data_IF_727277014740
#
_entry.id   IF_727277014740
#
_cell.length_a   1.000
_cell.length_b   1.000
_cell.length_c   1.000
_cell.angle_alpha   90.00
_cell.angle_beta   90.00
_cell.angle_gamma   90.00
#
_symmetry.space_group_name_H-M   'P 1'
#
loop_
_entity.id
_entity.type
_entity.pdbx_description
1 polymer ?
#
# COMPACT_ATOMS: atom_id res chain seq x y z
N UNK A 1 10.22 -22.87 27.94
CA UNK A 1 8.98 -22.90 26.81
C UNK A 1 9.17 -23.17 25.18
N UNK A 2 9.81 -24.74 25.21
CA UNK A 2 9.73 -25.32 23.83
C UNK A 2 9.58 -26.71 23.84
N UNK A 3 8.09 -26.35 23.35
CA UNK A 3 7.12 -27.80 23.09
C UNK A 3 7.39 -28.20 21.55
N UNK A 4 8.57 -28.32 21.20
CA UNK A 4 8.83 -29.10 19.76
C UNK A 4 7.84 -29.59 18.91
N UNK A 5 6.74 -29.11 19.25
CA UNK A 5 5.37 -29.79 17.96
C UNK A 5 5.68 -29.28 16.59
N UNK A 6 7.03 -30.48 16.36
CA UNK A 6 7.51 -30.28 14.82
C UNK A 6 6.20 -29.84 13.40
N UNK A 7 4.97 -30.63 14.10
CA UNK A 7 3.99 -30.93 13.25
C UNK A 7 2.78 -29.22 13.28
N UNK A 8 2.77 -28.43 14.58
CA UNK A 8 2.12 -27.20 14.51
C UNK A 8 2.92 -26.08 13.76
N UNK A 9 4.90 -26.20 14.29
CA UNK A 9 5.47 -25.42 13.57
C UNK A 9 5.77 -25.21 11.77
N UNK A 10 5.43 -26.68 11.27
CA UNK A 10 5.36 -26.77 9.68
C UNK A 10 3.78 -26.31 9.25
N UNK A 11 2.57 -26.87 10.03
CA UNK A 11 1.57 -25.96 9.72
C UNK A 11 0.90 -24.17 9.90
N UNK A 12 1.55 -23.95 11.01
CA UNK A 12 2.04 -22.52 11.11
C UNK A 12 2.52 -21.40 9.90
N UNK A 13 3.80 -22.44 9.78
CA UNK A 13 4.51 -21.84 8.10
C UNK A 13 3.79 -21.55 7.09
N UNK A 14 3.58 -22.98 6.95
CA UNK A 14 2.37 -23.53 5.46
C UNK A 14 1.04 -22.38 5.12
N UNK A 15 0.39 -21.80 6.48
CA UNK A 15 -0.30 -20.96 6.40
C UNK A 15 -0.05 -19.92 6.46
N UNK A 16 0.83 -19.40 6.86
CA UNK A 16 1.51 -17.92 6.83
C UNK A 16 1.91 -17.99 5.08
N UNK A 17 2.32 -18.76 4.99
CA UNK A 17 3.08 -18.62 3.48
C UNK A 17 1.68 -18.60 2.12
N UNK A 18 0.31 -19.49 2.43
CA UNK A 18 -0.43 -19.22 1.67
C UNK A 18 -1.37 -17.72 2.53
N UNK A 19 -1.04 -17.49 3.17
CA UNK A 19 -1.73 -16.01 3.58
C UNK A 19 -0.86 -14.92 2.87
N UNK A 20 0.12 -15.29 2.66
CA UNK A 20 0.79 -13.92 1.97
C UNK A 20 0.93 -14.74 0.53
N UNK A 21 0.60 -15.52 -0.09
CA UNK A 21 0.12 -16.08 -1.75
C UNK A 21 -1.05 -15.11 -1.86
N UNK A 22 -2.11 -15.45 -1.34
CA UNK A 22 -3.73 -14.60 -1.59
C UNK A 22 -3.05 -13.16 -1.34
N UNK A 23 -2.46 -12.70 -0.90
CA UNK A 23 -2.49 -11.00 -0.39
C UNK A 23 -1.77 -10.77 -1.53
N UNK A 24 -0.15 -11.53 -1.99
CA UNK A 24 0.56 -11.20 -3.48
C UNK A 24 -0.06 -10.83 -4.38
N UNK A 25 -1.16 -11.57 -4.41
CA UNK A 25 -1.25 -12.35 -6.10
C UNK A 25 -2.18 -11.27 -6.75
N UNK A 26 -2.95 -10.70 -5.68
CA UNK A 26 -3.54 -9.26 -6.59
C UNK A 26 -2.45 -7.96 -6.92
N UNK A 27 -1.35 -8.11 -6.05
CA UNK A 27 -0.42 -6.92 -5.72
C UNK A 27 0.67 -7.26 -7.83
N UNK A 28 0.85 -8.80 -8.00
CA UNK A 28 1.32 -9.19 -9.04
C UNK A 28 0.68 -9.19 -10.54
N UNK A 29 -0.28 -9.42 -10.35
CA UNK A 29 -1.32 -9.18 -11.35
C UNK A 29 -1.32 -7.21 -11.28
N UNK A 30 -1.44 -7.06 -10.46
CA UNK A 30 -1.21 -5.01 -10.93
C UNK A 30 0.18 -4.26 -11.62
N UNK A 31 1.24 -5.62 -11.37
CA UNK A 31 2.63 -5.38 -11.42
C UNK A 31 2.57 -5.83 -12.90
N UNK A 32 1.68 -6.84 -12.84
CA UNK A 32 2.29 -7.16 -14.79
C UNK A 32 1.52 -6.11 -15.52
N UNK A 33 0.26 -5.99 -14.97
CA UNK A 33 -0.83 -4.73 -15.52
C UNK A 33 -0.06 -3.50 -15.99
N UNK A 34 0.84 -3.22 -15.06
CA UNK A 34 1.23 -1.66 -15.19
C UNK A 34 3.06 -2.29 -16.16
N UNK A 35 3.39 -3.02 -16.73
CA UNK A 35 3.88 -3.74 -17.79
C UNK A 35 3.34 -4.10 -18.85
N UNK A 36 1.99 -4.35 -19.15
CA UNK A 36 1.66 -4.63 -20.32
C UNK A 36 1.52 -2.95 -21.54
N UNK A 37 0.63 -3.18 -22.69
CA UNK A 37 0.36 -2.35 -23.60
C UNK A 37 -1.33 -1.71 -23.24
N UNK A 38 -1.60 -0.33 -23.49
CA UNK A 38 -2.86 -0.36 -22.68
C UNK A 38 -4.12 -1.35 -23.75
N UNK A 39 -3.84 -1.62 -25.03
CA UNK A 39 -4.24 -2.38 -25.93
C UNK A 39 -4.48 -3.51 -25.34
N UNK A 40 -3.49 -4.22 -24.83
CA UNK A 40 -3.11 -5.76 -24.53
C UNK A 40 -3.74 -6.07 -22.75
N UNK A 41 -3.71 -5.02 -22.14
CA UNK A 41 -4.59 -4.92 -20.96
C UNK A 41 -6.11 -5.53 -21.00
N UNK A 42 -6.97 -4.57 -22.08
CA UNK A 42 -8.20 -4.47 -22.97
C UNK A 42 -8.34 -6.11 -23.37
N UNK A 43 -7.41 -6.58 -23.98
CA UNK A 43 -7.72 -7.70 -24.31
C UNK A 43 -7.87 -9.48 -23.88
N UNK A 44 -8.95 -9.83 -24.41
CA UNK A 44 -8.85 -11.03 -23.67
C UNK A 44 -8.79 -12.24 -23.89
N UNK A 45 -7.80 -13.18 -23.26
CA UNK A 45 -7.29 -12.88 -21.81
C UNK A 45 -6.30 -12.02 -21.53
N UNK A 46 -6.33 -11.53 -20.47
CA UNK A 46 -4.85 -10.61 -20.33
C UNK A 46 -3.99 -11.81 -20.28
N UNK A 47 -2.79 -11.06 -20.68
CA UNK A 47 -1.32 -12.47 -20.67
C UNK A 47 -0.83 -12.06 -18.97
N UNK A 48 -0.68 -12.88 -18.36
CA UNK A 48 -0.16 -12.84 -16.79
C UNK A 48 1.28 -12.69 -16.69
N UNK A 49 2.32 -12.74 -17.83
CA UNK A 49 3.31 -12.27 -18.08
C UNK A 49 3.90 -10.57 -18.05
N UNK A 50 5.03 -10.30 -17.79
CA UNK A 50 5.26 -8.78 -17.58
C UNK A 50 5.68 -8.89 -19.25
N UNK A 51 5.35 -7.36 -19.66
CA UNK A 51 5.49 -6.97 -20.54
C UNK A 51 6.68 -6.14 -20.81
N UNK A 52 7.02 -5.40 -21.87
CA UNK A 52 7.96 -4.28 -21.79
C UNK A 52 8.14 -2.91 -21.86
N UNK A 53 6.79 -2.71 -21.37
CA UNK A 53 6.28 -1.39 -21.59
C UNK A 53 6.02 -0.83 -19.92
N UNK A 54 6.94 -1.18 -19.54
CA UNK A 54 6.69 -0.98 -17.87
C UNK A 54 7.46 0.75 -17.50
N UNK A 55 8.84 0.97 -18.02
CA UNK A 55 9.44 2.00 -18.18
C UNK A 55 8.80 3.26 -19.04
N UNK A 56 8.46 2.77 -20.29
CA UNK A 56 7.51 4.40 -20.85
C UNK A 56 5.88 4.28 -19.89
N UNK A 57 4.72 3.34 -19.34
CA UNK A 57 4.28 3.52 -18.79
C UNK A 57 4.56 4.49 -17.81
N UNK A 58 5.16 4.41 -16.54
CA UNK A 58 5.81 4.99 -15.82
C UNK A 58 5.72 6.31 -16.06
N UNK A 59 6.92 6.77 -17.19
CA UNK A 59 7.52 7.63 -17.71
C UNK A 59 5.94 8.69 -18.38
N UNK A 60 5.07 8.13 -18.71
CA UNK A 60 3.94 8.62 -19.06
C UNK A 60 2.98 9.09 -17.86
N UNK A 61 2.65 7.91 -16.90
CA UNK A 61 1.84 8.53 -16.26
C UNK A 61 2.46 9.47 -15.40
N UNK A 62 3.75 9.28 -14.58
CA UNK A 62 4.90 10.98 -14.28
C UNK A 62 4.62 12.36 -14.86
N UNK A 63 4.66 12.20 -16.09
CA UNK A 63 4.29 13.46 -16.51
C UNK A 63 3.06 14.00 -16.67
N UNK A 64 2.28 12.83 -17.75
CA UNK A 64 0.71 13.51 -18.21
C UNK A 64 -0.16 12.60 -17.43
N UNK A 65 0.17 12.16 -16.14
CA UNK A 65 -0.87 11.36 -15.31
C UNK A 65 -1.54 10.68 -15.57
N UNK A 66 -2.51 10.06 -15.06
CA UNK A 66 -3.13 8.87 -15.86
C UNK A 66 -4.19 8.53 -16.13
N UNK A 67 -4.68 9.75 -16.52
CA UNK A 67 -6.20 9.59 -17.83
C UNK A 67 -5.35 11.31 -18.80
N UNK A 68 -6.61 11.50 -20.00
CA UNK A 68 -6.68 12.16 -20.73
C UNK A 68 -6.83 13.48 -20.24
N UNK A 69 -7.27 13.75 -18.83
CA UNK A 69 -7.21 15.31 -18.33
C UNK A 69 -6.32 15.08 -16.81
N UNK A 70 -5.96 14.08 -16.39
CA UNK A 70 -5.18 14.20 -15.15
C UNK A 70 -4.42 14.96 -15.15
N UNK A 71 -4.18 15.45 -13.37
CA UNK A 71 -2.76 16.36 -13.30
C UNK A 71 -1.55 14.83 -13.16
N UNK A 72 -0.67 15.75 -13.22
CA UNK A 72 0.75 14.67 -13.21
C UNK A 72 0.67 14.10 -11.92
N UNK A 73 1.23 12.53 -12.31
CA UNK A 73 0.47 11.85 -11.32
C UNK A 73 2.24 12.50 -10.34
N UNK A 74 3.00 12.53 -9.63
CA UNK A 74 3.85 13.11 -9.28
C UNK A 74 3.32 14.54 -8.40
N UNK A 75 2.07 15.52 -8.73
CA UNK A 75 1.73 16.14 -8.22
C UNK A 75 0.57 15.65 -6.94
N UNK A 76 -0.18 14.29 -7.86
CA UNK A 76 -0.96 13.81 -7.05
C UNK A 76 -0.29 13.39 -5.60
N UNK A 77 0.84 12.45 -5.82
CA UNK A 77 1.46 12.16 -4.94
C UNK A 77 2.15 13.19 -4.25
N UNK A 78 2.50 13.88 -4.36
CA UNK A 78 2.86 15.06 -3.17
C UNK A 78 1.55 15.91 -2.27
N UNK A 79 0.24 16.01 -3.46
CA UNK A 79 -0.79 16.34 -2.66
C UNK A 79 -1.12 15.52 -1.52
N UNK A 80 -1.27 13.85 -1.68
CA UNK A 80 -1.48 12.77 -0.89
C UNK A 80 -0.47 12.76 0.56
N UNK A 81 1.25 12.96 0.23
CA UNK A 81 1.72 13.08 0.78
C UNK A 81 1.79 14.25 1.98
N UNK A 82 1.65 15.37 1.51
CA UNK A 82 1.48 16.52 2.52
C UNK A 82 -0.07 16.31 3.07
N UNK A 83 -0.71 15.62 2.84
CA UNK A 83 -2.42 15.79 3.38
C UNK A 83 -1.66 14.64 4.71
N UNK A 84 -1.04 13.25 3.94
CA UNK A 84 -1.11 12.58 5.04
C UNK A 84 -0.18 12.30 6.36
N UNK A 85 1.15 13.22 6.12
CA UNK A 85 2.24 13.78 6.67
C UNK A 85 1.24 14.50 7.64
N UNK A 86 0.83 15.55 7.22
CA UNK A 86 0.16 16.73 8.36
C UNK A 86 -1.06 16.34 9.08
N UNK A 87 -2.00 15.17 8.98
CA UNK A 87 -2.48 14.58 9.23
C UNK A 87 -1.81 13.84 10.20
N UNK A 88 -0.93 12.99 10.26
CA UNK A 88 -0.03 12.05 11.31
C UNK A 88 0.63 12.97 12.41
N UNK A 89 1.22 13.90 11.99
CA UNK A 89 2.05 15.09 13.19
C UNK A 89 0.34 15.54 13.53
N UNK A 90 0.31 15.85 13.37
CA UNK A 90 -0.93 16.73 14.26
C UNK A 90 -2.02 15.67 15.01
N UNK A 91 -2.50 14.72 14.44
CA UNK A 91 -2.61 13.62 15.59
C UNK A 91 -1.51 12.54 16.43
N UNK A 92 -0.24 12.38 16.11
CA UNK A 92 0.85 12.64 17.13
C UNK A 92 0.40 13.37 18.41
N UNK A 93 0.49 14.54 17.91
CA UNK A 93 0.96 16.00 18.87
C UNK A 93 -0.33 16.10 19.78
N UNK A 94 -1.77 15.78 19.22
CA UNK A 94 -2.98 16.05 19.62
C UNK A 94 -2.80 14.79 20.69
N UNK A 95 -2.42 13.86 20.47
CA UNK A 95 -2.48 12.02 20.71
C UNK A 95 -1.80 12.48 22.24
N UNK A 96 -0.44 12.82 21.94
CA UNK A 96 0.42 12.79 23.12
C UNK A 96 0.17 14.17 24.37
N UNK A 97 -0.15 15.18 23.67
CA UNK A 97 -0.49 16.14 24.58
C UNK A 97 -1.74 15.85 25.68
N UNK A 98 -2.88 14.71 25.17
CA UNK A 98 -3.80 14.05 25.73
C UNK A 98 -3.30 12.95 26.25
N UNK A 99 -2.58 12.38 26.22
CA UNK A 99 -1.95 11.44 27.01
C UNK A 99 -1.35 12.13 28.22
N UNK A 100 0.05 12.95 28.23
CA UNK A 100 0.34 13.52 29.32
C UNK A 100 -0.39 14.51 29.99
N UNK A 101 -1.58 15.01 29.67
CA UNK A 101 -2.72 16.07 30.54
C UNK A 101 -3.47 14.70 31.29
N UNK A 102 -3.77 14.12 31.08
CA UNK A 102 -4.41 12.50 31.30
C UNK A 102 -3.96 12.14 32.34
N UNK A 103 -2.11 11.69 32.24
CA UNK A 103 -1.57 11.79 33.47
C UNK A 103 -1.00 12.39 34.57
N UNK A 104 -0.86 13.55 34.09
CA UNK A 104 -0.50 14.05 34.97
C UNK A 104 -1.28 15.44 36.06
N UNK A 105 -2.35 15.79 34.90
CA UNK A 105 -3.32 16.66 35.52
C UNK A 105 -4.85 15.98 36.57
N UNK A 106 -5.35 16.08 37.17
CA UNK A 106 -6.39 15.66 38.15
C UNK A 106 -7.11 16.47 37.47
N UNK A 107 -8.30 16.09 36.31
CA UNK A 107 -9.57 17.26 36.61
C UNK A 107 -10.65 16.48 37.24
N UNK A 108 -10.56 17.43 38.04
CA UNK A 108 -12.05 17.52 39.06
C UNK A 108 -13.24 17.10 38.51
N UNK A 109 -14.12 16.45 39.05
CA UNK A 109 -15.15 15.90 38.68
C UNK A 109 -16.23 17.12 39.52
N UNK A 110 -16.91 17.70 38.30
CA UNK A 110 -17.75 18.42 39.23
C UNK A 110 -19.22 17.68 38.88
#
# INVERSE_FOLDING_TARGET
MIENRRGLTIFSHTMLILGIAVILFPLYVAFIAATLDDRAVFETPMTLLPGTQLLENIKTIWINGVGVNSAPFWLMMLNSFIMAFSITVGKITVSMLSAFAIVWFRFSPA
#
